data_IF_954497352846
#
_entry.id   IF_954497352846
#
_cell.length_a   1.000
_cell.length_b   1.000
_cell.length_c   1.000
_cell.angle_alpha   90.00
_cell.angle_beta   90.00
_cell.angle_gamma   90.00
#
_symmetry.space_group_name_H-M   'P 1'
#
loop_
_entity.id
_entity.type
_entity.pdbx_description
1 polymer ?
#
# COMPACT_ATOMS: atom_id res chain seq x y z
N UNK A 1 9.63 2.45 -6.42
CA UNK A 1 8.17 1.39 -7.44
C UNK A 1 7.19 0.78 -5.90
N UNK A 2 6.26 1.00 -5.91
CA UNK A 2 5.79 0.33 -5.31
C UNK A 2 4.78 -1.34 -5.49
N UNK A 3 5.60 -2.49 -4.37
CA UNK A 3 5.11 -3.95 -4.69
C UNK A 3 3.99 -4.03 -3.79
N UNK A 4 3.09 -4.77 -4.21
CA UNK A 4 1.55 -5.06 -4.12
C UNK A 4 1.91 -6.67 -4.28
N UNK A 5 1.33 -7.14 -2.96
CA UNK A 5 0.49 -9.05 -3.58
C UNK A 5 -0.83 -9.33 -3.24
N UNK A 6 -1.52 -9.32 -4.32
CA UNK A 6 -3.14 -9.73 -3.90
C UNK A 6 -3.31 -11.28 -4.61
N UNK A 7 -4.20 -12.21 -3.10
CA UNK A 7 -4.75 -12.94 -3.52
C UNK A 7 -5.43 -13.60 -3.30
N UNK A 8 -6.18 -13.92 -3.92
CA UNK A 8 -7.95 -14.85 -4.42
C UNK A 8 -7.98 -16.14 -5.19
N UNK A 9 -8.65 -17.06 -5.23
CA UNK A 9 -8.74 -17.97 -6.02
C UNK A 9 -9.74 -17.35 -7.31
N UNK A 10 -10.79 -16.36 -7.24
CA UNK A 10 -11.05 -15.82 -8.00
C UNK A 10 -10.31 -15.27 -9.67
N UNK A 11 -10.29 -15.44 -10.79
CA UNK A 11 -9.47 -14.95 -11.72
C UNK A 11 -10.31 -13.28 -12.15
N UNK A 12 -11.63 -13.51 -11.76
CA UNK A 12 -12.62 -12.28 -12.26
C UNK A 12 -12.32 -11.26 -10.95
N UNK A 13 -12.24 -11.70 -9.74
CA UNK A 13 -11.87 -10.62 -8.34
C UNK A 13 -10.46 -10.25 -8.69
N UNK A 14 -9.42 -11.18 -9.11
CA UNK A 14 -8.15 -10.57 -8.93
C UNK A 14 -7.89 -9.63 -10.49
N UNK A 15 -8.63 -9.90 -11.21
CA UNK A 15 -8.64 -8.75 -12.67
C UNK A 15 -8.90 -7.32 -12.15
N UNK A 16 -10.20 -7.32 -11.49
CA UNK A 16 -10.89 -6.39 -11.34
C UNK A 16 -10.36 -5.65 -10.08
N UNK A 17 -9.74 -6.42 -9.31
CA UNK A 17 -8.70 -5.49 -8.21
C UNK A 17 -7.73 -5.17 -8.70
N UNK A 18 -6.77 -5.54 -9.87
CA UNK A 18 -5.86 -5.30 -10.64
C UNK A 18 -6.08 -3.79 -11.30
N UNK A 19 -7.45 -3.92 -12.02
CA UNK A 19 -8.00 -2.64 -12.46
C UNK A 19 -7.77 -1.26 -11.87
N UNK A 20 -8.55 -1.75 -10.52
CA UNK A 20 -9.00 -0.65 -9.27
C UNK A 20 -7.35 0.04 -8.91
N UNK A 21 -6.34 -0.77 -8.78
CA UNK A 21 -5.10 -0.54 -8.41
C UNK A 21 -4.29 0.17 -9.64
N UNK A 22 -4.74 -0.40 -10.61
CA UNK A 22 -4.12 0.10 -12.35
C UNK A 22 -4.40 1.90 -12.18
N UNK A 23 -5.64 2.14 -12.06
CA UNK A 23 -6.33 3.21 -12.25
C UNK A 23 -5.87 3.89 -11.20
N UNK A 24 -5.93 3.63 -9.98
CA UNK A 24 -5.46 4.64 -8.89
C UNK A 24 -3.94 4.99 -8.83
N UNK A 25 -2.81 4.24 -9.36
CA UNK A 25 -1.60 4.51 -9.61
C UNK A 25 -1.31 5.27 -10.31
N UNK A 26 -2.21 5.52 -11.72
CA UNK A 26 -2.14 5.74 -13.11
C UNK A 26 -2.74 7.67 -12.43
N UNK A 27 -3.72 7.40 -11.69
CA UNK A 27 -4.13 8.74 -11.56
C UNK A 27 -3.67 9.33 -10.58
N UNK A 28 -2.76 8.84 -9.81
CA UNK A 28 -1.55 9.60 -8.62
C UNK A 28 0.26 9.66 -8.87
N UNK A 29 0.14 9.09 -10.54
CA UNK A 29 2.04 9.22 -11.18
C UNK A 29 2.77 8.55 -10.32
N UNK A 30 2.05 7.38 -9.92
CA UNK A 30 3.50 6.33 -9.14
C UNK A 30 3.62 5.04 -9.77
N UNK A 31 4.80 4.75 -9.77
CA UNK A 31 5.25 3.07 -10.27
C UNK A 31 4.84 2.17 -9.19
N UNK A 32 4.40 1.12 -9.74
CA UNK A 32 3.70 0.19 -8.94
C UNK A 32 3.77 -1.06 -9.97
N UNK A 33 3.90 -2.50 -9.11
CA UNK A 33 3.79 -3.82 -9.56
C UNK A 33 2.88 -4.29 -8.91
N UNK A 34 2.49 -5.56 -9.31
CA UNK A 34 1.20 -6.45 -8.85
C UNK A 34 1.89 -8.15 -9.01
N UNK A 35 1.70 -8.63 -8.02
CA UNK A 35 1.96 -9.80 -8.24
C UNK A 35 0.39 -10.80 -7.55
N UNK A 36 0.16 -11.53 -8.25
CA UNK A 36 -1.27 -12.01 -8.08
C UNK A 36 -1.10 -13.78 -7.24
N UNK A 37 -1.88 -14.18 -6.47
CA UNK A 37 -1.86 -15.52 -5.35
C UNK A 37 -3.04 -15.78 -5.76
N UNK A 38 -3.31 -17.21 -6.55
CA UNK A 38 -4.16 -18.20 -6.35
C UNK A 38 -3.65 -19.22 -4.83
N UNK A 39 -2.89 -19.17 -4.18
CA UNK A 39 -2.37 -20.18 -2.94
C UNK A 39 -1.67 -18.86 -2.32
N UNK A 40 -1.66 -19.02 -1.12
CA UNK A 40 -1.00 -18.31 -0.09
C UNK A 40 0.40 -18.84 0.46
N UNK A 41 0.46 -20.61 0.05
CA UNK A 41 1.67 -20.79 0.49
C UNK A 41 2.76 -20.17 -0.96
N UNK A 42 2.68 -20.00 -1.58
CA UNK A 42 3.13 -19.46 -2.22
C UNK A 42 3.79 -17.59 -2.14
N UNK A 43 3.06 -17.01 -1.24
CA UNK A 43 3.32 -15.77 -0.86
C UNK A 43 3.85 -16.17 0.09
N UNK A 44 3.71 -16.76 0.93
CA UNK A 44 4.94 -17.61 2.34
C UNK A 44 6.14 -17.38 1.81
N UNK A 45 6.18 -18.08 0.88
CA UNK A 45 7.65 -18.23 -0.16
C UNK A 45 8.09 -17.51 -0.35
N UNK A 46 7.90 -17.15 -1.18
CA UNK A 46 8.61 -15.78 -2.05
C UNK A 46 8.82 -15.16 -0.73
N UNK A 47 7.74 -14.30 0.62
CA UNK A 47 8.26 -13.75 1.27
C UNK A 47 9.51 -14.35 1.81
N UNK A 48 9.63 -15.74 2.36
CA UNK A 48 10.25 -16.00 3.05
C UNK A 48 11.60 -16.28 2.40
N UNK A 49 11.80 -16.10 1.04
CA UNK A 49 12.82 -15.58 -0.04
C UNK A 49 13.39 -14.71 -0.15
N UNK A 50 12.69 -13.57 0.67
CA UNK A 50 13.32 -12.07 0.60
C UNK A 50 12.37 -11.33 -0.14
N UNK A 51 11.09 -11.88 -0.76
CA UNK A 51 10.62 -10.84 -1.74
C UNK A 51 9.53 -9.88 0.03
N UNK A 52 9.67 -8.19 -0.80
CA UNK A 52 9.22 -7.70 0.17
C UNK A 52 7.99 -6.82 -0.75
N UNK A 53 6.89 -6.59 0.29
CA UNK A 53 5.53 -6.22 -0.34
C UNK A 53 5.34 -4.88 -0.14
N UNK A 54 4.76 -3.39 -0.47
CA UNK A 54 4.14 -2.65 0.74
C UNK A 54 2.98 -2.45 1.11
N UNK A 55 2.15 -3.66 0.13
CA UNK A 55 0.84 -4.15 0.39
C UNK A 55 0.43 -5.43 0.06
N UNK A 56 -0.44 -5.82 1.07
CA UNK A 56 -0.93 -7.34 0.71
C UNK A 56 -2.54 -7.16 0.59
N UNK A 57 -2.87 -7.60 0.33
CA UNK A 57 -4.46 -7.68 0.06
C UNK A 57 -5.23 -8.66 -0.73
N UNK A 58 -5.63 -9.44 0.38
CA UNK A 58 -5.79 -10.75 0.80
C UNK A 58 -7.42 -11.32 0.94
N UNK A 59 -7.81 -12.34 0.09
CA UNK A 59 -8.62 -13.12 0.28
C UNK A 59 -8.63 -14.26 1.78
N UNK A 60 -9.69 -13.58 3.12
CA UNK A 60 -9.29 -14.76 3.88
C UNK A 60 -9.85 -16.51 3.45
N UNK A 61 -11.22 -16.45 2.98
CA UNK A 61 -11.20 -18.10 2.32
C UNK A 61 -10.68 -18.22 0.84
N UNK A 62 -10.06 -19.10 0.48
CA UNK A 62 -9.05 -19.64 -0.58
C UNK A 62 -8.99 -21.25 -0.92
N UNK A 63 -9.80 -21.53 -1.98
CA UNK A 63 -10.10 -23.08 -1.82
C UNK A 63 -10.74 -23.69 -1.20
N UNK A 64 -12.05 -23.60 -0.50
CA UNK A 64 -12.54 -23.61 0.55
C UNK A 64 -11.94 -23.48 2.62
N UNK A 65 -10.83 -23.07 1.80
CA UNK A 65 -9.92 -23.40 3.52
C UNK A 65 -9.82 -21.95 3.67
N UNK A 66 -9.25 -21.73 5.09
CA UNK A 66 -9.27 -20.31 6.11
C UNK A 66 -7.70 -19.98 5.85
N UNK A 67 -7.73 -19.30 5.24
CA UNK A 67 -6.13 -18.72 5.03
C UNK A 67 -5.64 -17.93 6.35
N UNK A 68 -6.28 -18.00 7.44
CA UNK A 68 -6.23 -17.06 8.92
C UNK A 68 -4.61 -17.60 9.43
N UNK A 69 -4.71 -19.11 9.36
CA UNK A 69 -3.07 -19.08 9.72
C UNK A 69 -2.23 -18.71 9.06
N UNK A 70 -2.34 -18.82 7.64
CA UNK A 70 -1.26 -18.91 6.97
C UNK A 70 -1.12 -16.52 6.74
N UNK A 71 -1.94 -16.03 7.09
CA UNK A 71 -1.79 -14.98 7.53
C UNK A 71 -0.76 -14.65 8.47
N UNK A 72 -1.33 -15.93 9.36
CA UNK A 72 -0.75 -15.14 11.11
C UNK A 72 1.01 -16.03 10.75
N UNK A 73 1.55 -16.76 10.09
CA UNK A 73 2.60 -16.83 10.07
C UNK A 73 3.27 -16.09 8.92
N UNK A 74 2.57 -14.64 8.03
CA UNK A 74 2.81 -14.13 7.76
C UNK A 74 3.27 -13.16 8.58
N UNK A 75 2.84 -12.38 9.46
CA UNK A 75 2.82 -11.38 10.53
C UNK A 75 3.60 -12.17 11.70
N UNK A 76 4.25 -12.93 12.07
CA UNK A 76 5.20 -13.38 12.75
C UNK A 76 6.53 -13.31 12.22
N UNK A 77 6.47 -13.25 10.68
CA UNK A 77 7.85 -12.67 10.29
C UNK A 77 8.31 -12.00 9.80
N UNK A 78 6.68 -11.13 9.26
CA UNK A 78 6.86 -9.69 8.68
C UNK A 78 5.90 -8.85 9.24
N UNK A 79 6.17 -8.14 10.60
CA UNK A 79 5.39 -7.95 11.27
C UNK A 79 5.45 -6.06 10.88
N UNK A 80 4.40 -5.34 10.16
CA UNK A 80 4.59 -4.09 9.85
C UNK A 80 3.97 -4.02 8.13
N UNK A 81 3.70 -4.55 7.19
CA UNK A 81 3.46 -4.83 5.96
C UNK A 81 1.86 -4.65 6.22
N UNK A 82 1.50 -3.59 5.26
CA UNK A 82 0.13 -3.21 5.84
C UNK A 82 -0.90 -4.24 5.12
N UNK A 83 -1.74 -4.40 5.63
CA UNK A 83 -2.44 -5.95 5.05
C UNK A 83 -4.09 -4.95 5.07
N UNK A 84 -4.75 -5.21 3.80
CA UNK A 84 -6.20 -5.63 3.39
C UNK A 84 -6.73 -6.70 3.67
N UNK A 85 -7.44 -6.80 4.14
CA UNK A 85 -8.95 -8.49 3.76
C UNK A 85 -9.97 -7.80 2.88
N UNK A 86 -9.58 -8.32 1.58
CA UNK A 86 -11.06 -8.38 0.48
C UNK A 86 -11.69 -9.53 0.31
N UNK A 87 -12.81 -10.16 1.45
CA UNK A 87 -12.98 -11.37 1.07
C UNK A 87 -15.32 -11.30 1.39
N UNK A 88 -15.79 -12.31 0.96
CA UNK A 88 -17.02 -12.72 1.18
C UNK A 88 -17.63 -12.60 2.54
N UNK A 89 -16.62 -13.40 3.54
CA UNK A 89 -17.23 -13.92 4.69
C UNK A 89 -17.46 -12.69 5.54
N UNK A 90 -17.89 -12.20 6.54
CA UNK A 90 -18.32 -11.15 7.87
C UNK A 90 -18.12 -11.93 9.04
N UNK A 91 -17.60 -12.80 8.89
CA UNK A 91 -17.28 -13.56 10.88
C UNK A 91 -16.22 -13.11 11.17
N UNK A 92 -15.23 -13.21 10.24
CA UNK A 92 -13.16 -12.95 10.37
C UNK A 92 -12.79 -11.54 10.97
N UNK A 93 -13.91 -10.68 10.72
CA UNK A 93 -13.92 -9.12 11.37
C UNK A 93 -12.98 -8.68 12.31
N UNK A 94 -13.11 -9.86 13.66
CA UNK A 94 -13.18 -9.74 14.64
C UNK A 94 -11.37 -10.14 14.71
N UNK A 95 -11.09 -11.10 14.13
CA UNK A 95 -9.77 -11.82 13.62
C UNK A 95 -8.62 -11.14 13.13
N UNK A 96 -9.72 -10.28 11.99
CA UNK A 96 -8.62 -9.32 11.23
C UNK A 96 -8.08 -8.16 12.27
N UNK A 97 -8.66 -7.80 13.43
CA UNK A 97 -8.17 -7.00 14.22
C UNK A 97 -6.55 -7.95 15.33
N UNK A 98 -6.86 -8.56 15.39
CA UNK A 98 -5.12 -9.50 16.10
C UNK A 98 -4.62 -9.47 14.84
N UNK A 99 -4.71 -9.72 13.81
CA UNK A 99 -3.56 -9.39 12.47
C UNK A 99 -3.31 -7.95 12.49
N UNK A 100 -3.64 -6.99 12.86
CA UNK A 100 -3.05 -5.77 12.51
C UNK A 100 -3.73 -5.38 11.23
N UNK A 101 -4.37 -5.51 10.63
CA UNK A 101 -5.01 -5.42 9.09
C UNK A 101 -5.58 -3.73 9.29
N UNK A 102 -5.15 -3.46 8.27
CA UNK A 102 -5.35 -1.76 7.56
C UNK A 102 -7.08 -1.53 7.32
N UNK A 103 -7.53 -2.86 6.78
CA UNK A 103 -8.66 -2.82 6.61
C UNK A 103 -9.54 -4.16 6.11
N UNK A 104 -11.02 -3.90 6.81
CA UNK A 104 -11.48 -5.38 6.86
C UNK A 104 -12.76 -4.45 5.28
N UNK A 105 -12.22 -5.27 4.35
CA UNK A 105 -13.77 -5.35 2.73
C UNK A 105 -14.38 -6.16 2.91
N UNK A 106 -15.69 -6.03 2.50
CA UNK A 106 -16.41 -7.13 2.02
C UNK A 106 -17.05 -7.11 0.54
N UNK A 107 -16.60 -8.21 -0.05
CA UNK A 107 -16.83 -8.80 -1.66
C UNK A 107 -18.51 -7.88 -1.85
N UNK A 108 -18.88 -7.21 -3.25
CA UNK A 108 -17.97 -6.95 -3.76
C UNK A 108 -17.23 -5.56 -3.72
N UNK A 109 -15.60 -5.63 -4.52
CA UNK A 109 -14.57 -4.56 -4.12
C UNK A 109 -15.69 -3.45 -4.28
N UNK A 110 -15.63 -2.23 -3.35
CA UNK A 110 -15.75 -0.90 -3.60
C UNK A 110 -14.45 -0.02 -3.42
N UNK A 111 -14.20 0.71 -4.61
CA UNK A 111 -12.83 1.03 -5.51
C UNK A 111 -13.30 2.58 -4.52
N UNK A 112 -14.20 3.20 -4.53
CA UNK A 112 -13.89 4.61 -3.21
C UNK A 112 -13.50 4.00 -1.97
N UNK A 113 -13.87 2.93 -1.05
CA UNK A 113 -12.90 2.47 0.21
C UNK A 113 -11.87 2.21 -0.32
N UNK A 114 -11.38 1.62 -1.61
CA UNK A 114 -9.73 1.24 -1.93
C UNK A 114 -9.02 2.47 -1.94
N UNK A 115 -9.35 3.05 -2.56
CA UNK A 115 -8.80 4.57 -2.91
C UNK A 115 -8.46 5.20 -1.30
N UNK A 116 -9.69 5.35 -0.73
CA UNK A 116 -9.66 6.20 0.69
C UNK A 116 -8.11 5.25 1.58
N UNK A 117 -8.41 4.21 1.39
CA UNK A 117 -7.09 3.41 2.14
C UNK A 117 -6.01 3.41 1.70
N UNK A 118 -5.88 3.73 0.58
CA UNK A 118 -4.73 3.38 -0.69
C UNK A 118 -3.93 4.94 0.30
N UNK A 119 -4.77 5.99 -0.04
CA UNK A 119 -4.87 7.57 0.35
C UNK A 119 -4.30 7.42 1.35
N UNK A 120 -4.30 7.06 2.48
CA UNK A 120 -4.52 7.03 3.37
C UNK A 120 -2.81 6.28 4.05
N UNK A 121 -2.30 5.18 3.44
CA UNK A 121 -1.29 4.59 3.48
C UNK A 121 -0.56 5.42 2.93
N UNK A 122 -0.23 5.94 1.32
CA UNK A 122 1.26 6.57 1.05
C UNK A 122 0.62 8.14 1.69
N UNK A 123 -0.40 9.17 2.24
CA UNK A 123 0.16 10.03 3.19
C UNK A 123 1.06 9.40 4.22
N UNK A 124 0.88 8.64 5.17
CA UNK A 124 1.71 7.90 5.86
C UNK A 124 3.31 7.57 5.27
N UNK A 125 3.64 7.33 4.34
CA UNK A 125 4.41 6.47 3.84
C UNK A 125 5.25 7.59 3.17
N UNK A 126 4.70 9.42 2.72
CA UNK A 126 5.46 10.42 2.12
C UNK A 126 5.15 11.43 2.69
N UNK A 127 6.11 11.09 3.72
CA UNK A 127 5.55 12.56 5.03
C UNK A 127 5.91 13.80 4.22
N UNK A 128 5.28 14.96 4.76
CA UNK A 128 5.76 16.35 4.33
C UNK A 128 6.47 17.12 4.75
N UNK A 129 6.99 17.81 4.43
CA UNK A 129 7.85 19.03 4.81
C UNK A 129 7.40 20.26 5.12
N UNK A 130 7.01 21.44 5.78
CA UNK A 130 6.70 22.53 5.11
C UNK A 130 7.76 23.31 5.11
N UNK A 131 7.71 24.26 3.72
CA UNK A 131 9.04 25.25 3.72
C UNK A 131 8.08 26.70 4.08
N UNK A 132 8.48 27.76 4.23
CA UNK A 132 8.00 28.76 5.25
C UNK A 132 9.15 29.36 4.13
N UNK A 133 8.15 30.50 2.95
CA UNK A 133 8.56 31.32 1.86
C UNK A 133 7.93 33.03 2.35
N UNK A 134 8.49 34.04 2.58
CA UNK A 134 7.35 35.29 2.45
C UNK A 134 6.43 35.29 3.96
N UNK A 135 6.41 34.49 5.01
CA UNK A 135 5.25 34.37 5.23
C UNK A 135 4.29 33.19 5.34
N UNK A 136 4.23 32.95 3.97
CA UNK A 136 3.36 31.88 4.06
C UNK A 136 4.25 30.24 3.73
N UNK A 137 3.51 29.26 4.31
CA UNK A 137 3.82 27.80 4.00
C UNK A 137 3.54 27.20 2.84
N UNK A 138 4.48 26.29 2.40
CA UNK A 138 4.15 25.91 1.10
C UNK A 138 4.41 24.11 2.05
N UNK A 139 4.06 23.12 1.32
CA UNK A 139 4.31 22.21 1.75
C UNK A 139 4.23 21.09 0.66
N UNK A 140 5.30 20.23 0.88
CA UNK A 140 6.22 19.28 -0.44
C UNK A 140 6.10 17.80 0.16
N UNK A 141 6.22 16.88 -0.44
CA UNK A 141 6.75 15.52 -0.32
C UNK A 141 8.05 15.79 -0.53
N UNK A 142 8.57 14.26 0.20
CA UNK A 142 9.97 14.02 0.40
C UNK A 142 10.17 13.69 -1.11
N UNK A 143 9.46 12.89 -1.78
CA UNK A 143 9.54 12.12 -2.84
C UNK A 143 9.36 12.91 -3.87
N UNK A 144 9.45 14.41 -3.43
CA UNK A 144 9.10 15.51 -4.88
C UNK A 144 10.78 16.18 -5.22
N UNK A 145 10.91 16.02 -4.31
CA UNK A 145 12.68 16.62 -3.91
C UNK A 145 14.09 15.75 -4.68
N UNK A 146 14.74 16.64 -4.91
CA UNK A 146 15.96 16.43 -5.43
C UNK A 146 17.13 15.89 -4.82
N UNK A 147 17.11 17.03 -4.10
CA UNK A 147 18.18 17.66 -2.99
C UNK A 147 17.77 18.76 -1.97
N UNK A 148 18.36 19.00 -0.70
CA UNK A 148 18.53 20.06 -0.04
C UNK A 148 19.79 20.54 -0.05
N UNK A 149 20.21 21.93 -0.39
CA UNK A 149 21.46 22.98 -0.06
C UNK A 149 21.53 23.70 0.58
N UNK A 150 22.48 24.10 1.67
CA UNK A 150 22.52 25.14 2.99
C UNK A 150 23.92 25.83 2.18
N UNK A 151 23.49 27.40 1.37
CA UNK A 151 24.20 28.33 1.53
C UNK A 151 24.06 28.98 2.06
N UNK A 152 25.18 30.19 2.52
CA UNK A 152 25.15 31.40 3.44
C UNK A 152 23.71 31.68 4.27
N UNK A 153 23.77 30.50 5.52
CA UNK A 153 22.76 30.76 6.53
C UNK A 153 21.18 30.27 5.71
N UNK A 154 21.05 29.95 4.31
CA UNK A 154 19.78 29.64 3.91
C UNK A 154 19.35 28.05 3.59
N UNK A 155 18.57 27.60 3.69
CA UNK A 155 18.77 26.19 2.90
C UNK A 155 17.64 25.99 1.37
N UNK A 156 17.93 25.59 0.49
CA UNK A 156 17.37 25.97 -0.97
C UNK A 156 16.91 24.52 -0.95
N UNK A 157 15.80 24.15 -1.52
CA UNK A 157 15.18 22.83 -1.70
C UNK A 157 15.10 22.69 -3.73
N UNK A 158 15.78 21.25 -4.48
CA UNK A 158 15.19 21.68 -6.04
C UNK A 158 14.42 20.12 -5.81
N UNK A 159 13.46 20.64 -6.93
CA UNK A 159 12.26 20.05 -7.04
C UNK A 159 12.66 19.29 -8.23
N UNK A 160 11.87 17.65 -8.44
CA UNK A 160 12.00 16.68 -9.65
C UNK A 160 11.64 17.69 -11.17
N UNK A 161 10.75 18.56 -10.65
CA UNK A 161 10.60 19.11 -11.61
C UNK A 161 11.20 20.35 -12.20
N UNK A 162 11.93 20.66 -11.40
CA UNK A 162 13.22 21.46 -11.77
C UNK A 162 13.24 22.98 -10.71
N UNK A 163 11.62 23.13 -10.52
CA UNK A 163 11.62 24.12 -9.35
C UNK A 163 12.43 24.54 -7.98
N UNK A 164 12.75 25.80 -8.04
CA UNK A 164 13.69 25.73 -6.89
C UNK A 164 12.98 26.70 -5.52
N UNK A 165 13.14 26.46 -4.49
CA UNK A 165 12.20 26.89 -3.33
C UNK A 165 13.35 27.23 -2.25
N UNK A 166 13.34 28.42 -1.81
CA UNK A 166 13.89 28.78 -0.43
C UNK A 166 13.59 29.27 0.83
#
# INVERSE_FOLDING_TARGET
>A
MWKIAVADTAEDHLTLLKDALKAYFQETHRVFSVTSYTDLTFLEKDMAQGEHFDLLILDLVMNGQRSVEAVRRIREKEDGTPLIFLTANREYAVESYEMNALDYMIKPLKKERLVKRLDQLFKRKNPRFSVRTQGDYSYYGYDELVYFEAREHRVYGRRKDGREFK
#
